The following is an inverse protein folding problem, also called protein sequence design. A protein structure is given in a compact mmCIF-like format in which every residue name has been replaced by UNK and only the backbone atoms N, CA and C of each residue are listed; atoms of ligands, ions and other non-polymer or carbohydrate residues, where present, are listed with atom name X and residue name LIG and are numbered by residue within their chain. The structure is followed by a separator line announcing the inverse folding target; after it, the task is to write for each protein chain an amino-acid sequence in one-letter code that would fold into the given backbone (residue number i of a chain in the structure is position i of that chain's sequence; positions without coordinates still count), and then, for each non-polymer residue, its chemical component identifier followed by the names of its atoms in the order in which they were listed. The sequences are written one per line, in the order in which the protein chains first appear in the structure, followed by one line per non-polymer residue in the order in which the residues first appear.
data_IF_081751664060
#
_entry.id   IF_081751664060
#
_cell.length_a   1.000
_cell.length_b   1.000
_cell.length_c   1.000
_cell.angle_alpha   90.00
_cell.angle_beta   90.00
_cell.angle_gamma   90.00
#
_symmetry.space_group_name_H-M   'P 1'
#
loop_
_entity.id
_entity.type
_entity.pdbx_description
1 polymer ?
#
# COMPACT_ATOMS: atom_id res chain seq x y z
N UNK A 1 -34.24 -37.68 -3.94
CA UNK A 1 -32.73 -37.82 -4.64
C UNK A 1 -31.84 -36.56 -5.15
N UNK A 2 -31.33 -36.10 -3.71
CA UNK A 2 -29.96 -34.97 -3.55
C UNK A 2 -28.83 -34.94 -4.05
N UNK A 3 -28.69 -34.52 -5.14
CA UNK A 3 -27.48 -34.35 -5.64
C UNK A 3 -26.62 -33.35 -5.07
N UNK A 4 -25.68 -34.06 -4.21
CA UNK A 4 -24.21 -33.28 -3.06
C UNK A 4 -23.22 -32.69 -4.70
N UNK A 5 -23.26 -32.17 -4.77
CA UNK A 5 -22.14 -31.31 -5.68
C UNK A 5 -20.79 -31.22 -5.01
N UNK A 6 -20.06 -32.28 -4.67
CA UNK A 6 -18.53 -32.20 -3.73
C UNK A 6 -17.56 -31.51 -4.94
N UNK A 7 -17.38 -30.83 -5.51
CA UNK A 7 -16.03 -30.03 -6.14
C UNK A 7 -16.46 -28.93 -5.86
N UNK A 8 -15.95 -29.15 -4.19
CA UNK A 8 -15.39 -27.93 -3.34
C UNK A 8 -13.87 -28.03 -3.66
N UNK A 9 -13.46 -27.30 -4.30
CA UNK A 9 -12.07 -26.49 -3.81
C UNK A 9 -10.89 -27.42 -3.11
N UNK A 10 -9.95 -28.17 -3.78
CA UNK A 10 -8.96 -28.51 -2.68
C UNK A 10 -8.38 -26.98 -2.60
N UNK A 11 -8.73 -27.03 -1.10
CA UNK A 11 -7.91 -26.07 -0.98
C UNK A 11 -6.64 -26.21 -0.76
N UNK A 12 -5.54 -25.50 -1.24
CA UNK A 12 -3.89 -26.42 -1.06
C UNK A 12 -3.88 -26.35 0.38
N UNK A 13 -3.15 -27.61 0.52
CA UNK A 13 -2.78 -27.88 2.25
C UNK A 13 -1.82 -26.22 2.61
N UNK A 14 -2.27 -26.18 3.44
CA UNK A 14 -1.13 -24.73 4.26
C UNK A 14 0.19 -24.93 4.48
N UNK A 15 0.55 -26.27 4.34
CA UNK A 15 2.39 -26.43 4.36
C UNK A 15 3.22 -25.88 2.65
N UNK A 16 2.22 -25.97 1.66
CA UNK A 16 3.01 -25.69 0.81
C UNK A 16 2.70 -23.80 0.47
N UNK A 17 2.11 -23.35 0.77
CA UNK A 17 2.12 -21.65 0.64
C UNK A 17 3.70 -21.10 1.12
N UNK A 18 3.69 -20.02 0.01
CA UNK A 18 4.93 -19.31 0.00
C UNK A 18 4.28 -17.96 0.62
N UNK A 19 5.16 -17.80 1.44
CA UNK A 19 4.77 -16.50 2.43
C UNK A 19 5.12 -15.10 1.83
N UNK A 20 4.18 -14.36 1.95
CA UNK A 20 4.27 -12.63 1.19
C UNK A 20 4.83 -11.92 2.03
N UNK A 21 3.92 -11.85 3.31
CA UNK A 21 4.24 -10.92 4.26
C UNK A 21 4.12 -11.82 5.58
N UNK A 22 5.11 -11.47 6.49
CA UNK A 22 4.98 -11.83 7.93
C UNK A 22 5.68 -10.84 8.89
N UNK A 23 4.48 -10.74 9.91
CA UNK A 23 4.90 -9.64 10.91
C UNK A 23 4.52 -10.17 12.40
N UNK A 24 5.62 -10.67 13.43
CA UNK A 24 5.93 -11.47 14.32
C UNK A 24 6.08 -10.02 15.18
N UNK A 25 5.07 -10.29 16.74
CA UNK A 25 5.69 -9.41 17.06
C UNK A 25 5.38 -7.50 16.98
N UNK A 26 4.81 -7.75 16.25
CA UNK A 26 4.97 -5.85 15.68
C UNK A 26 4.84 -5.04 17.00
N UNK A 27 5.44 -4.20 17.73
CA UNK A 27 5.07 -3.09 18.71
C UNK A 27 5.47 -1.86 17.43
N UNK A 28 4.85 -0.96 17.94
CA UNK A 28 4.84 0.52 17.65
C UNK A 28 4.67 1.39 18.91
N UNK A 29 5.42 1.97 19.23
CA UNK A 29 5.67 3.11 20.43
C UNK A 29 5.87 4.56 19.80
N UNK A 30 4.79 5.42 20.01
CA UNK A 30 5.71 6.53 19.84
C UNK A 30 5.47 7.38 20.82
N UNK A 31 6.73 8.31 21.15
CA UNK A 31 6.97 9.28 22.16
C UNK A 31 6.30 10.54 21.98
N UNK A 32 5.32 10.76 23.13
CA UNK A 32 4.55 12.06 23.02
C UNK A 32 5.10 12.87 23.79
N UNK A 33 5.64 13.97 23.95
CA UNK A 33 6.30 15.19 24.41
C UNK A 33 5.46 16.09 24.47
N UNK A 34 5.16 17.15 25.55
CA UNK A 34 4.12 18.35 25.99
C UNK A 34 4.64 18.94 25.52
N UNK A 35 6.05 19.51 25.35
CA UNK A 35 6.88 20.47 24.80
C UNK A 35 7.75 20.18 24.05
N UNK A 36 8.36 20.94 22.84
CA UNK A 36 9.18 20.64 21.72
C UNK A 36 10.41 20.10 22.43
N UNK A 37 10.79 21.19 23.62
CA UNK A 37 11.71 21.43 24.41
C UNK A 37 11.96 20.39 25.61
N UNK A 38 11.40 19.54 25.85
CA UNK A 38 11.45 17.88 26.49
C UNK A 38 12.18 16.78 25.92
N UNK A 39 11.88 17.32 24.72
CA UNK A 39 12.30 16.36 23.41
C UNK A 39 13.93 16.57 23.20
N UNK A 40 14.40 17.53 23.33
CA UNK A 40 15.39 17.86 23.20
C UNK A 40 16.45 17.85 24.51
N UNK A 41 15.86 18.43 25.52
CA UNK A 41 16.56 17.44 26.73
C UNK A 41 16.65 16.21 27.55
N UNK A 42 15.36 15.21 26.79
CA UNK A 42 15.66 14.28 27.03
C UNK A 42 16.96 13.16 26.10
N UNK A 43 16.73 13.97 24.95
CA UNK A 43 17.52 13.49 23.59
C UNK A 43 19.01 13.85 23.87
N UNK A 44 19.17 14.96 24.56
CA UNK A 44 20.94 15.57 25.43
C UNK A 44 21.00 15.12 26.65
N UNK A 45 20.29 13.59 27.34
CA UNK A 45 20.62 13.63 28.43
C UNK A 45 20.60 14.62 29.69
N UNK A 46 19.87 15.89 29.42
CA UNK A 46 19.95 16.65 30.29
C UNK A 46 19.04 16.56 31.91
N UNK A 47 17.90 15.54 31.57
CA UNK A 47 17.17 14.92 32.69
C UNK A 47 17.45 13.46 32.61
N UNK A 48 17.23 13.37 34.19
CA UNK A 48 16.91 11.63 34.32
C UNK A 48 15.43 10.92 34.40
N UNK A 49 14.37 11.80 34.39
CA UNK A 49 13.56 11.79 34.06
C UNK A 49 12.82 11.52 32.70
N UNK A 50 11.99 10.42 32.31
CA UNK A 50 11.51 10.56 30.98
C UNK A 50 10.82 11.63 31.25
N UNK A 51 10.05 12.30 30.20
CA UNK A 51 9.71 13.38 30.44
C UNK A 51 8.48 13.48 28.92
N UNK A 52 8.70 12.32 28.35
CA UNK A 52 7.55 11.76 27.50
C UNK A 52 6.67 10.65 27.91
N UNK A 53 5.06 10.84 27.41
CA UNK A 53 4.50 9.61 27.28
C UNK A 53 4.22 8.94 26.12
N UNK A 54 4.64 7.44 26.64
CA UNK A 54 4.42 6.53 25.62
C UNK A 54 2.79 6.09 25.02
N UNK A 55 2.43 6.27 23.65
CA UNK A 55 1.38 5.53 22.68
C UNK A 55 1.62 4.74 22.35
N UNK A 56 0.86 3.25 22.74
CA UNK A 56 1.37 2.11 21.86
C UNK A 56 0.77 2.48 20.72
N UNK A 57 0.47 2.55 19.74
CA UNK A 57 0.10 2.54 17.98
C UNK A 57 -0.26 0.82 18.05
N UNK A 58 1.10 0.35 18.22
CA UNK A 58 0.65 -1.51 18.08
C UNK A 58 1.45 -1.80 18.93
N UNK A 59 0.79 -2.92 19.19
CA UNK A 59 1.38 -3.90 20.46
C UNK A 59 1.08 -5.54 20.27
N UNK A 60 2.14 -5.83 20.02
CA UNK A 60 2.65 -7.36 19.86
C UNK A 60 1.48 -7.92 18.67
N UNK A 61 1.41 -7.20 17.65
CA UNK A 61 0.85 -8.11 16.14
C UNK A 61 1.17 -8.73 15.33
N UNK A 62 0.49 -9.79 15.67
CA UNK A 62 1.41 -11.24 14.59
C UNK A 62 0.50 -11.14 13.70
N UNK A 63 0.52 -11.28 12.20
CA UNK A 63 -0.18 -11.06 10.63
C UNK A 63 0.58 -12.44 10.03
N UNK A 64 0.23 -13.00 8.79
CA UNK A 64 0.89 -14.04 7.85
C UNK A 64 -0.01 -13.70 7.08
N UNK A 65 0.45 -13.20 5.46
CA UNK A 65 -0.47 -13.42 4.08
C UNK A 65 0.79 -13.61 3.62
N UNK A 66 -0.05 -15.01 2.48
CA UNK A 66 0.17 -16.01 1.88
C UNK A 66 0.32 -15.47 0.47
N UNK A 67 1.14 -15.58 -0.23
CA UNK A 67 0.82 -15.54 -1.65
C UNK A 67 -0.19 -15.48 -2.54
N UNK A 68 -0.63 -15.16 -3.10
CA UNK A 68 -1.81 -14.76 -4.03
C UNK A 68 -2.88 -15.01 -3.02
N UNK A 69 -3.47 -14.28 -1.74
CA UNK A 69 -4.25 -14.23 -0.94
C UNK A 69 -5.09 -12.48 -0.84
N UNK A 70 -5.95 -12.63 -1.05
CA UNK A 70 -6.53 -11.37 -0.71
C UNK A 70 -7.00 -11.10 0.99
N UNK A 71 -6.23 -10.05 1.67
CA UNK A 71 -6.65 -10.02 2.82
C UNK A 71 -7.11 -8.92 3.20
N UNK A 72 -8.32 -8.42 4.02
CA UNK A 72 -8.93 -7.13 4.45
C UNK A 72 -8.69 -6.96 5.86
N UNK A 73 -7.77 -6.11 6.37
CA UNK A 73 -7.70 -5.12 7.05
C UNK A 73 -8.90 -4.41 7.83
N UNK A 74 -9.62 -5.00 8.88
CA UNK A 74 -10.88 -3.84 9.52
C UNK A 74 -10.49 -2.94 11.06
N UNK A 75 -10.85 -2.14 11.03
CA UNK A 75 -10.73 -1.38 12.31
C UNK A 75 -11.31 0.13 12.23
N UNK A 76 -11.54 0.45 13.62
CA UNK A 76 -12.27 2.03 13.71
C UNK A 76 -11.09 2.62 13.44
N UNK A 77 -11.23 4.15 13.07
CA UNK A 77 -10.30 5.26 13.17
C UNK A 77 -9.27 4.78 14.67
N UNK A 78 -7.90 5.67 14.12
CA UNK A 78 -7.18 4.66 15.27
C UNK A 78 -6.76 3.67 15.95
N UNK A 79 -7.17 2.19 15.11
CA UNK A 79 -6.77 0.67 15.41
C UNK A 79 -5.66 0.55 15.37
N UNK A 80 -4.79 1.48 14.52
CA UNK A 80 -3.32 1.29 14.02
C UNK A 80 -3.22 0.86 12.40
N UNK A 81 -4.55 0.86 11.94
CA UNK A 81 -4.32 0.48 10.44
C UNK A 81 -2.81 0.64 9.43
N UNK A 82 -3.06 2.42 9.42
CA UNK A 82 -2.24 2.81 8.46
C UNK A 82 -0.53 2.60 9.45
N UNK A 83 -0.63 2.48 10.75
CA UNK A 83 0.88 2.25 11.43
C UNK A 83 1.20 0.92 10.70
N UNK A 84 0.56 -0.21 11.04
CA UNK A 84 1.21 -1.37 10.16
C UNK A 84 1.36 -1.34 8.84
N UNK A 85 0.33 -0.91 7.75
CA UNK A 85 0.83 -0.60 6.77
C UNK A 85 1.91 0.48 6.40
N UNK A 86 2.55 1.09 7.19
CA UNK A 86 3.52 2.21 6.71
C UNK A 86 5.05 1.00 7.62
N UNK A 87 4.54 0.14 8.32
CA UNK A 87 5.66 -0.90 8.71
C UNK A 87 5.33 -1.34 7.24
N UNK A 88 4.88 -1.91 7.24
CA UNK A 88 4.35 -3.12 6.22
C UNK A 88 5.45 -2.56 4.50
N UNK A 89 5.14 -1.43 4.20
CA UNK A 89 5.82 -0.51 2.84
C UNK A 89 7.36 0.00 3.00
N UNK A 90 7.73 -0.35 4.45
CA UNK A 90 9.15 0.40 4.98
C UNK A 90 9.33 1.53 5.39
N UNK A 91 8.26 2.31 5.33
CA UNK A 91 8.36 3.78 5.63
C UNK A 91 8.41 4.11 6.78
N UNK A 92 8.39 3.12 7.63
CA UNK A 92 7.90 3.32 9.07
C UNK A 92 8.52 2.00 10.18
N UNK A 93 9.45 2.32 10.42
CA UNK A 93 10.38 1.02 11.19
C UNK A 93 9.87 0.22 12.79
N UNK A 94 9.10 -0.89 12.75
CA UNK A 94 8.83 -1.17 13.82
C UNK A 94 9.42 -1.05 15.14
N UNK A 95 9.00 -0.59 16.75
CA UNK A 95 9.74 -0.12 18.10
C UNK A 95 10.44 -1.54 18.35
N UNK A 96 9.66 -2.85 18.45
CA UNK A 96 9.63 -4.13 18.32
C UNK A 96 9.36 -5.12 17.68
N UNK A 97 9.92 -6.04 17.36
CA UNK A 97 9.30 -7.07 16.58
C UNK A 97 9.62 -8.09 15.21
N UNK A 98 9.53 -8.20 14.25
CA UNK A 98 9.95 -8.32 12.95
C UNK A 98 9.19 -8.51 11.92
N UNK A 99 9.73 -7.89 10.82
CA UNK A 99 8.95 -7.91 9.87
C UNK A 99 9.50 -8.46 8.31
N UNK A 100 8.82 -9.22 7.67
CA UNK A 100 9.46 -10.34 6.83
C UNK A 100 8.29 -9.76 5.26
N UNK A 101 8.82 -9.19 4.22
CA UNK A 101 8.30 -9.08 3.09
C UNK A 101 9.10 -9.54 1.85
N UNK A 102 8.25 -10.56 1.38
CA UNK A 102 8.46 -11.14 0.23
C UNK A 102 7.77 -10.69 -1.17
N UNK A 103 8.41 -9.89 -2.01
CA UNK A 103 8.16 -8.76 -3.07
C UNK A 103 8.09 -7.77 -3.28
N UNK A 104 7.95 -7.12 -4.20
CA UNK A 104 7.42 -5.84 -4.60
C UNK A 104 6.51 -5.35 -4.15
N UNK A 105 6.25 -4.35 -3.69
CA UNK A 105 4.75 -3.67 -3.30
C UNK A 105 4.23 -2.32 -3.86
N UNK A 106 3.37 -2.40 -4.21
CA UNK A 106 2.87 -1.33 -4.41
C UNK A 106 1.91 -0.87 -3.30
N UNK A 107 1.66 0.47 -3.20
CA UNK A 107 1.02 0.59 -1.84
C UNK A 107 0.12 2.18 -2.81
N UNK A 108 -1.28 1.75 -2.64
CA UNK A 108 -1.80 2.83 -3.19
C UNK A 108 -2.09 3.89 -1.87
N UNK A 109 -1.86 3.53 -0.79
CA UNK A 109 -2.64 4.21 0.02
C UNK A 109 -1.39 5.81 0.65
N UNK A 110 -0.64 6.53 -0.37
CA UNK A 110 0.02 7.71 -0.37
C UNK A 110 0.38 8.10 -1.76
N UNK A 111 -1.08 7.85 -3.05
CA UNK A 111 -0.84 8.28 -4.55
C UNK A 111 -0.12 9.25 -4.66
N UNK A 112 0.92 8.94 -5.44
CA UNK A 112 2.08 10.12 -5.77
C UNK A 112 2.81 10.59 -4.67
N UNK A 113 2.92 9.75 -3.48
CA UNK A 113 4.00 9.62 -2.85
C UNK A 113 5.50 9.35 -3.03
N UNK A 114 6.46 10.50 -3.39
CA UNK A 114 7.62 10.33 -4.27
C UNK A 114 7.56 11.24 -5.35
N UNK A 115 6.74 11.29 -6.04
CA UNK A 115 6.26 12.33 -7.40
C UNK A 115 7.16 13.73 -7.18
N UNK A 116 7.55 14.07 -8.00
CA UNK A 116 8.86 15.52 -7.74
C UNK A 116 7.50 16.53 -9.06
N UNK A 117 7.22 17.39 -8.40
CA UNK A 117 6.16 18.54 -8.59
C UNK A 117 6.44 18.90 -10.14
N UNK A 118 8.00 19.12 -9.81
CA UNK A 118 8.90 20.05 -11.32
C UNK A 118 9.24 19.39 -12.40
N UNK A 119 9.10 18.15 -12.12
CA UNK A 119 9.21 16.37 -13.54
C UNK A 119 7.86 16.78 -13.96
N UNK A 120 7.84 16.14 -15.37
CA UNK A 120 6.65 15.53 -15.90
C UNK A 120 6.28 14.35 -16.04
N UNK A 121 5.40 14.02 -16.41
CA UNK A 121 4.44 12.51 -15.72
C UNK A 121 5.31 11.58 -16.47
N UNK A 122 6.22 11.66 -17.41
CA UNK A 122 6.90 10.32 -18.00
C UNK A 122 8.09 10.35 -16.67
N UNK A 123 8.57 11.46 -16.46
CA UNK A 123 10.02 11.21 -15.49
C UNK A 123 9.49 10.61 -14.13
N UNK A 124 8.26 11.11 -13.60
CA UNK A 124 7.52 10.47 -12.37
C UNK A 124 7.61 9.02 -12.70
N UNK A 125 6.92 8.88 -13.70
CA UNK A 125 6.58 7.53 -13.86
C UNK A 125 7.60 6.12 -13.35
N UNK A 126 8.73 6.69 -14.38
CA UNK A 126 10.35 5.98 -14.29
C UNK A 126 10.78 6.39 -12.66
N UNK A 127 10.98 7.16 -11.96
CA UNK A 127 11.25 7.76 -10.87
C UNK A 127 10.28 6.66 -9.90
N UNK A 128 9.19 6.88 -9.60
CA UNK A 128 8.37 6.05 -9.12
C UNK A 128 8.44 5.01 -9.10
N UNK A 129 8.50 4.07 -10.36
CA UNK A 129 8.81 3.07 -10.75
C UNK A 129 10.16 2.36 -10.52
N UNK A 130 11.38 3.34 -10.36
CA UNK A 130 12.71 2.32 -10.23
C UNK A 130 12.54 2.62 -8.47
N UNK A 131 11.67 3.65 -7.81
CA UNK A 131 11.34 3.78 -6.03
C UNK A 131 11.04 2.19 -5.81
N UNK A 132 9.86 1.79 -7.01
CA UNK A 132 9.53 0.83 -6.34
C UNK A 132 10.54 -0.68 -6.69
N UNK A 133 11.28 -0.59 -6.88
CA UNK A 133 12.61 -1.56 -7.63
C UNK A 133 12.53 -2.40 -8.58
N UNK A 134 11.51 -1.69 -9.77
CA UNK A 134 11.54 -2.13 -11.14
C UNK A 134 12.74 -1.17 -11.83
N UNK A 135 13.30 -2.26 -12.94
CA UNK A 135 14.92 -1.82 -13.97
C UNK A 135 13.71 -0.77 -14.70
N UNK A 136 14.48 0.09 -15.35
CA UNK A 136 14.41 1.06 -16.60
C UNK A 136 13.41 0.03 -17.80
N UNK A 137 14.12 -1.14 -17.94
CA UNK A 137 13.35 -2.07 -18.94
C UNK A 137 11.90 -2.37 -18.89
N UNK A 138 11.48 -2.49 -17.21
CA UNK A 138 10.32 -3.73 -17.26
C UNK A 138 9.19 -2.26 -16.71
N UNK A 139 9.65 -0.99 -16.78
CA UNK A 139 9.35 0.15 -16.78
C UNK A 139 8.90 0.66 -18.28
N UNK A 140 9.77 0.37 -19.23
CA UNK A 140 9.87 0.87 -20.25
C UNK A 140 8.57 -0.33 -21.27
N UNK A 141 8.28 -1.81 -20.85
CA UNK A 141 7.49 -2.56 -21.18
C UNK A 141 6.56 -1.86 -20.18
N UNK A 142 5.85 -1.68 -19.81
CA UNK A 142 4.42 -1.05 -19.14
C UNK A 142 4.07 0.36 -19.17
N UNK A 143 5.13 1.24 -19.87
CA UNK A 143 4.87 2.39 -20.26
C UNK A 143 3.78 2.95 -20.78
N UNK A 144 3.50 2.09 -22.08
CA UNK A 144 2.10 2.60 -22.94
C UNK A 144 0.65 2.22 -22.08
N UNK A 145 0.89 0.79 -21.43
CA UNK A 145 0.01 0.83 -20.64
C UNK A 145 -0.65 1.59 -19.61
N UNK A 146 0.36 2.22 -18.45
CA UNK A 146 0.33 3.62 -17.70
C UNK A 146 -0.27 4.66 -18.31
N UNK A 147 0.00 4.92 -19.43
CA UNK A 147 -0.51 6.27 -20.37
C UNK A 147 -1.75 6.15 -20.66
N UNK A 148 -1.80 4.87 -21.10
CA UNK A 148 -3.73 4.52 -21.83
C UNK A 148 -4.37 4.16 -20.53
N UNK A 149 -3.97 3.80 -19.42
CA UNK A 149 -5.02 3.40 -18.13
C UNK A 149 -4.91 5.02 -17.46
N UNK A 150 -3.69 6.01 -17.43
CA UNK A 150 -4.13 7.10 -16.82
C UNK A 150 -4.54 8.23 -17.83
N UNK A 151 -4.71 8.54 -19.24
CA UNK A 151 -5.76 8.58 -20.19
C UNK A 151 -5.54 10.42 -19.73
N UNK A 152 -4.39 10.77 -19.27
CA UNK A 152 -4.41 12.18 -19.42
C UNK A 152 -4.12 13.05 -20.88
N UNK A 153 -3.76 12.53 -22.10
CA UNK A 153 -2.94 12.60 -22.99
C UNK A 153 -1.59 13.75 -22.97
N UNK A 154 -1.32 14.86 -23.23
CA UNK A 154 -0.35 15.67 -23.94
C UNK A 154 0.20 15.99 -22.89
N UNK A 155 -0.77 16.21 -21.77
CA UNK A 155 -0.63 16.84 -20.19
C UNK A 155 0.85 16.15 -19.11
N UNK A 156 0.65 14.82 -20.20
CA UNK A 156 1.94 14.09 -19.45
C UNK A 156 3.40 14.22 -19.81
N UNK A 157 4.27 15.48 -20.60
CA UNK A 157 4.49 16.01 -21.06
C UNK A 157 4.57 17.34 -20.37
N UNK A 158 4.09 17.87 -19.30
CA UNK A 158 3.65 19.23 -18.48
C UNK A 158 4.67 18.92 -17.28
N UNK A 159 5.16 19.33 -16.52
CA UNK A 159 5.32 19.57 -14.70
C UNK A 159 4.38 19.28 -14.35
N UNK A 160 4.10 18.17 -13.43
CA UNK A 160 3.24 17.79 -12.67
C UNK A 160 2.33 18.83 -11.90
N UNK A 161 3.35 19.65 -11.39
CA UNK A 161 3.14 20.87 -11.03
C UNK A 161 1.39 21.62 -11.75
N UNK A 162 1.29 21.65 -13.12
CA UNK A 162 0.47 21.57 -13.95
C UNK A 162 -0.59 21.22 -13.98
N UNK A 163 -0.70 19.75 -13.14
CA UNK A 163 -1.95 18.78 -13.11
C UNK A 163 -3.05 19.44 -11.99
N UNK A 164 -4.37 19.38 -12.59
CA UNK A 164 -5.50 19.16 -12.02
C UNK A 164 -5.30 17.94 -11.04
N UNK A 165 -6.05 18.51 -9.86
CA UNK A 165 -6.08 17.25 -8.84
C UNK A 165 -6.50 15.53 -8.85
N UNK A 166 -7.54 15.97 -10.44
CA UNK A 166 -7.26 14.24 -10.68
C UNK A 166 -7.00 14.04 -11.54
N UNK A 167 -6.07 14.90 -12.21
CA UNK A 167 -4.88 14.03 -13.32
C UNK A 167 -3.55 13.57 -12.88
N UNK A 168 -3.48 13.86 -11.77
CA UNK A 168 -2.30 13.60 -10.74
C UNK A 168 -2.74 12.41 -10.04
N UNK A 169 -3.88 12.19 -9.29
CA UNK A 169 -4.15 11.36 -8.89
C UNK A 169 -4.25 9.97 -10.00
N UNK A 170 -4.92 10.36 -11.58
CA UNK A 170 -5.00 9.14 -12.05
C UNK A 170 -3.39 8.88 -12.63
N UNK A 171 -2.20 9.54 -13.10
CA UNK A 171 -1.23 9.31 -13.25
C UNK A 171 -0.68 8.31 -11.98
N UNK A 172 -0.59 9.10 -11.02
CA UNK A 172 0.13 7.99 -9.95
C UNK A 172 -0.79 6.68 -9.77
N UNK A 173 -1.90 6.82 -9.84
CA UNK A 173 -2.80 5.49 -9.94
C UNK A 173 -2.39 4.54 -10.94
N UNK A 174 -2.56 4.99 -12.07
CA UNK A 174 -1.83 3.99 -13.13
C UNK A 174 -0.54 3.42 -13.01
N UNK A 175 0.54 3.94 -12.47
CA UNK A 175 1.74 4.05 -12.04
C UNK A 175 1.82 3.07 -11.05
N UNK A 176 0.83 3.06 -9.79
CA UNK A 176 0.60 1.99 -9.00
C UNK A 176 0.25 0.61 -9.06
N UNK A 177 -0.68 0.90 -10.32
CA UNK A 177 -1.16 -0.32 -10.18
C UNK A 177 -0.60 -0.93 -11.82
N UNK A 178 0.03 -0.41 -12.99
CA UNK A 178 -0.02 -1.08 -13.85
C UNK A 178 1.29 -1.45 -13.88
N UNK A 179 2.40 -0.82 -12.83
CA UNK A 179 3.56 -1.82 -12.82
C UNK A 179 3.58 -3.05 -12.42
N UNK A 180 2.23 -3.42 -12.41
CA UNK A 180 2.35 -5.55 -11.75
C UNK A 180 3.05 -5.60 -10.81
N UNK A 181 3.05 -4.79 -9.67
CA UNK A 181 3.53 -5.57 -8.29
C UNK A 181 3.24 -6.92 -7.75
N UNK A 182 4.40 -7.88 -7.29
CA UNK A 182 3.52 -8.70 -6.29
C UNK A 182 2.62 -8.94 -5.11
N UNK A 183 2.33 -7.54 -4.29
CA UNK A 183 1.86 -7.20 -3.31
C UNK A 183 1.18 -5.99 -3.55
N UNK A 184 0.10 -6.29 -3.62
CA UNK A 184 -0.58 -4.24 -3.96
C UNK A 184 -1.59 -3.80 -2.15
N UNK A 185 -1.70 -2.81 -2.65
CA UNK A 185 -1.96 -2.74 -0.59
C UNK A 185 -2.83 -1.31 -1.41
N UNK A 186 -3.87 -1.43 -0.95
CA UNK A 186 -4.94 -0.68 -0.85
C UNK A 186 -5.75 -0.70 0.37
N UNK A 187 -5.78 0.98 0.55
CA UNK A 187 -6.78 2.15 1.12
C UNK A 187 -7.27 2.39 0.53
N UNK A 188 -9.00 2.79 1.32
CA UNK A 188 -10.42 3.39 0.76
C UNK A 188 -9.95 3.96 -0.18
N UNK A 189 -9.28 4.19 -1.43
CA UNK A 189 -8.59 4.87 -2.18
C UNK A 189 -9.06 4.70 -3.28
N UNK A 190 -10.11 3.70 -3.55
CA UNK A 190 -10.76 3.21 -4.79
C UNK A 190 -11.75 4.22 -5.21
N UNK A 191 -12.14 5.22 -4.01
CA UNK A 191 -12.90 6.02 -4.34
C UNK A 191 -12.47 7.44 -5.31
N UNK A 192 -11.24 7.18 -6.05
CA UNK A 192 -10.96 8.31 -6.28
C UNK A 192 -11.39 8.35 -7.70
N UNK A 193 -11.27 9.80 -8.65
CA UNK A 193 -11.50 10.08 -10.02
C UNK A 193 -12.94 10.23 -10.14
N UNK A 194 -13.29 10.11 -11.10
CA UNK A 194 -14.77 9.81 -12.19
C UNK A 194 -14.89 8.50 -11.91
N UNK A 195 -16.44 8.04 -12.52
CA UNK A 195 -16.54 7.01 -12.29
C UNK A 195 -16.24 6.17 -13.18
N UNK A 196 -16.02 6.76 -14.23
CA UNK A 196 -15.63 5.70 -15.11
C UNK A 196 -13.75 5.48 -15.14
N UNK A 197 -13.25 5.97 -14.76
CA UNK A 197 -11.79 5.94 -14.04
C UNK A 197 -12.34 5.03 -12.69
N UNK A 198 -12.80 4.92 -11.76
CA UNK A 198 -13.20 3.95 -11.15
C UNK A 198 -13.47 2.75 -11.46
N UNK A 199 -14.18 2.71 -12.72
CA UNK A 199 -14.83 1.43 -12.99
C UNK A 199 -13.54 0.52 -13.62
N UNK A 200 -12.37 1.72 -14.28
CA UNK A 200 -10.88 0.62 -14.49
C UNK A 200 -10.25 0.54 -13.57
N UNK A 201 -10.15 1.04 -12.72
CA UNK A 201 -9.35 0.84 -11.47
C UNK A 201 -9.95 -1.05 -10.89
N UNK A 202 -11.71 -1.13 -10.75
CA UNK A 202 -12.26 -2.22 -10.25
C UNK A 202 -11.95 -3.49 -10.99
N UNK A 203 -11.89 -2.93 -12.73
CA UNK A 203 -11.84 -4.11 -13.63
C UNK A 203 -10.03 -4.74 -13.47
N UNK A 204 -9.23 -3.39 -13.64
CA UNK A 204 -7.94 -3.88 -13.00
C UNK A 204 -7.44 -4.91 -12.00
N UNK A 205 -8.37 -4.70 -10.67
CA UNK A 205 -8.33 -5.55 -9.60
C UNK A 205 -8.98 -6.87 -9.39
N UNK A 206 -9.89 -6.89 -10.83
CA UNK A 206 -10.70 -8.67 -10.56
C UNK A 206 -9.34 -8.84 -11.41
N UNK A 207 -8.43 -8.40 -12.31
CA UNK A 207 -7.68 -8.59 -13.02
C UNK A 207 -6.36 -9.20 -12.01
N UNK A 208 -5.81 -8.78 -11.32
CA UNK A 208 -4.70 -8.97 -9.84
C UNK A 208 -5.17 -9.98 -9.75
N UNK A 209 -6.36 -10.21 -9.23
CA UNK A 209 -6.99 -11.12 -8.36
C UNK A 209 -6.49 -12.62 -9.26
N UNK A 210 -7.53 -12.62 -11.17
CA UNK A 210 -7.07 -13.49 -11.33
C UNK A 210 -5.52 -13.87 -11.91
N UNK A 211 -4.88 -13.26 -11.40
CA UNK A 211 -3.42 -13.65 -11.53
C UNK A 211 -2.46 -14.00 -10.71
N UNK A 212 -3.34 -14.45 -9.59
CA UNK A 212 -3.14 -15.23 -8.49
C UNK A 212 -1.84 -13.95 -7.42
N UNK A 213 -2.46 -12.35 -7.98
CA UNK A 213 -1.36 -11.45 -6.93
C UNK A 213 -1.88 -11.31 -5.68
N UNK A 214 -0.94 -10.63 -4.63
CA UNK A 214 -1.33 -10.92 -3.40
C UNK A 214 -1.66 -9.46 -2.87
N UNK A 215 -2.84 -9.16 -2.53
CA UNK A 215 -3.86 -8.03 -2.03
C UNK A 215 -3.59 -7.88 -1.11
N UNK A 216 -3.67 -6.58 -0.16
CA UNK A 216 -4.05 -5.95 0.93
C UNK A 216 -4.78 -5.04 1.35
N UNK A 217 -5.84 -5.35 1.43
CA UNK A 217 -7.49 -4.19 1.54
C UNK A 217 -7.44 -3.69 2.70
N UNK A 218 -7.58 -2.50 2.86
CA UNK A 218 -7.42 -1.82 3.79
C UNK A 218 -9.19 -1.01 4.07
N UNK A 219 -10.35 -1.05 4.79
CA UNK A 219 -11.69 -0.33 5.01
C UNK A 219 -11.95 -0.04 6.26
N UNK A 220 -12.67 0.89 6.81
CA UNK A 220 -13.52 0.85 7.55
C UNK A 220 -14.85 0.56 7.25
N UNK A 221 -15.08 -0.23 6.51
CA UNK A 221 -16.28 -0.63 6.07
C UNK A 221 -16.44 -2.06 5.29
N UNK A 222 -16.99 -3.28 6.42
CA UNK A 222 -17.48 -4.20 5.98
C UNK A 222 -17.98 -4.54 4.68
N UNK A 223 -18.70 -3.39 4.07
CA UNK A 223 -19.55 -3.95 2.96
C UNK A 223 -18.70 -3.34 1.75
N UNK A 224 -17.52 -2.48 1.65
CA UNK A 224 -16.54 -2.75 1.01
C UNK A 224 -15.65 -3.78 0.67
N UNK A 225 -15.52 -4.56 1.69
CA UNK A 225 -14.53 -5.84 1.79
C UNK A 225 -15.67 -6.59 1.21
N UNK A 226 -16.65 -7.00 1.49
CA UNK A 226 -17.24 -8.09 1.08
C UNK A 226 -16.90 -8.07 -0.68
N UNK A 227 -17.39 -6.91 -0.96
CA UNK A 227 -17.39 -7.30 -2.50
C UNK A 227 -15.99 -7.84 -3.20
N UNK A 228 -14.52 -8.18 -2.50
CA UNK A 228 -13.67 -8.34 -3.08
C UNK A 228 -13.08 -9.38 -2.10
#
# INVERSE_FOLDING_TARGET
MYYKDESYFERPKMEDKKIAIRADQITKIYKLYEKPSDRMREALGLTRKKLHKEHYALQGVDMTVYQGETVGIIGTNGSGKSTILKIITGVLNPTQGELTVNGRISALLELGAGFNMEYNGIENIYLNGTMMGFSKKEIDEKLQDILDFADIGDYVYQPCKTYSSGMFVRLAFAVAINIEPEILIVDEALSVGDVFFQAKCYHKFDEFKKMGKTILFVSHDLSSIAKY
#
